data_IF_927793861533
#
_entry.id   IF_927793861533
#
_cell.length_a   1.000
_cell.length_b   1.000
_cell.length_c   1.000
_cell.angle_alpha   90.00
_cell.angle_beta   90.00
_cell.angle_gamma   90.00
#
_symmetry.space_group_name_H-M   'P 1'
#
loop_
_entity.id
_entity.type
_entity.pdbx_description
1 polymer ?
#
# COMPACT_ATOMS: atom_id res chain seq x y z
N UNK A 1 -6.47 47.82 -35.56
CA UNK A 1 -7.37 46.46 -35.94
C UNK A 1 -5.98 45.57 -35.87
N UNK A 2 -5.87 44.29 -35.29
CA UNK A 2 -6.63 43.61 -34.35
C UNK A 2 -5.89 43.14 -33.17
N UNK A 3 -6.63 42.26 -32.44
CA UNK A 3 -6.20 42.01 -30.92
C UNK A 3 -5.45 40.78 -30.55
N UNK A 4 -4.45 40.53 -30.21
CA UNK A 4 -3.96 39.45 -29.20
C UNK A 4 -5.36 38.74 -28.24
N UNK A 5 -4.91 37.63 -28.29
CA UNK A 5 -5.26 36.80 -27.18
C UNK A 5 -5.11 35.72 -26.54
N UNK A 6 -4.14 36.24 -25.24
CA UNK A 6 -3.83 35.55 -24.29
C UNK A 6 -5.07 34.24 -23.93
N UNK A 7 -4.23 32.70 -23.80
CA UNK A 7 -5.02 31.67 -23.66
C UNK A 7 -4.71 31.45 -21.91
N UNK A 8 -5.88 32.09 -21.07
CA UNK A 8 -5.93 31.87 -19.11
C UNK A 8 -6.35 30.18 -19.41
N UNK A 9 -5.23 29.61 -18.57
CA UNK A 9 -5.55 28.46 -18.39
C UNK A 9 -6.26 28.19 -17.00
N UNK A 10 -7.05 28.77 -16.15
CA UNK A 10 -7.78 28.96 -15.06
C UNK A 10 -8.76 27.64 -14.73
N UNK A 11 -8.75 26.48 -14.75
CA UNK A 11 -9.74 25.98 -13.64
C UNK A 11 -8.62 25.07 -12.61
N UNK A 12 -9.04 25.61 -11.37
CA UNK A 12 -8.43 24.67 -10.16
C UNK A 12 -9.15 23.53 -10.24
N UNK A 13 -9.20 21.92 -10.26
CA UNK A 13 -10.04 21.04 -10.16
C UNK A 13 -10.44 20.89 -8.65
N UNK A 14 -11.42 21.28 -8.30
CA UNK A 14 -11.51 20.50 -6.93
C UNK A 14 -12.46 19.24 -6.71
N UNK A 15 -10.91 18.88 -5.47
CA UNK A 15 -11.57 17.40 -5.31
C UNK A 15 -13.46 16.97 -4.60
N UNK A 16 -13.28 16.08 -5.02
CA UNK A 16 -14.73 14.98 -4.41
C UNK A 16 -15.35 15.47 -3.43
N UNK A 17 -16.78 15.64 -3.05
CA UNK A 17 -17.41 15.41 -2.11
C UNK A 17 -17.19 14.37 -1.22
N UNK A 18 -17.15 14.53 -0.16
CA UNK A 18 -17.54 13.39 0.78
C UNK A 18 -18.49 11.70 0.34
N UNK A 19 -19.46 11.88 -0.34
CA UNK A 19 -19.93 10.85 -1.12
C UNK A 19 -19.03 10.15 -2.19
N UNK A 20 -17.78 10.88 -2.64
CA UNK A 20 -16.87 10.50 -3.49
C UNK A 20 -16.14 9.20 -2.91
N UNK A 21 -15.71 9.13 -1.81
CA UNK A 21 -14.63 8.24 -1.19
C UNK A 21 -15.85 6.77 -0.51
N UNK A 22 -17.03 7.34 -0.22
CA UNK A 22 -17.99 6.02 0.74
C UNK A 22 -18.67 4.81 -0.91
N UNK A 23 -17.71 5.70 -2.18
CA UNK A 23 -18.25 4.02 -3.13
C UNK A 23 -16.82 3.35 -3.98
N UNK A 24 -15.74 4.20 -3.20
CA UNK A 24 -14.70 2.96 -3.51
C UNK A 24 -15.14 1.28 -3.08
N UNK A 25 -15.85 1.55 -1.98
CA UNK A 25 -16.01 0.48 -1.07
C UNK A 25 -17.29 -0.74 -1.87
N UNK A 26 -18.40 -0.12 -2.34
CA UNK A 26 -19.49 -0.84 -3.06
C UNK A 26 -19.36 -1.23 -4.16
N UNK A 27 -18.10 -1.36 -5.21
CA UNK A 27 -17.73 -2.60 -6.11
C UNK A 27 -16.78 -3.17 -5.45
N UNK A 28 -16.72 -3.70 -4.84
CA UNK A 28 -15.32 -4.56 -4.17
C UNK A 28 -16.72 -6.38 -4.07
N UNK A 29 -17.99 -6.11 -3.67
CA UNK A 29 -18.57 -6.82 -3.64
C UNK A 29 -19.11 -7.91 -4.89
N UNK A 30 -18.76 -9.37 -4.92
CA UNK A 30 -19.29 -10.19 -5.61
C UNK A 30 -20.12 -11.67 -4.72
N UNK A 31 -21.28 -11.60 -4.94
CA UNK A 31 -22.77 -12.41 -4.18
C UNK A 31 -21.58 -13.30 -3.96
N UNK A 32 -22.33 -14.00 -2.71
CA UNK A 32 -21.91 -15.69 -1.70
C UNK A 32 -23.26 -16.06 -1.09
N UNK A 33 -23.95 -17.00 -1.81
CA UNK A 33 -25.06 -17.28 -1.01
C UNK A 33 -24.76 -18.92 -0.49
N UNK A 34 -24.76 -19.35 0.77
CA UNK A 34 -25.26 -20.60 1.61
C UNK A 34 -23.98 -21.78 1.19
N UNK A 35 -23.26 -21.46 2.17
CA UNK A 35 -22.36 -23.05 2.48
C UNK A 35 -22.25 -23.29 3.71
N UNK A 36 -22.99 -23.35 4.80
CA UNK A 36 -23.02 -23.93 5.80
C UNK A 36 -23.27 -25.51 5.99
N UNK A 37 -22.69 -26.39 5.85
CA UNK A 37 -23.27 -27.92 5.82
C UNK A 37 -21.66 -28.40 6.25
N UNK A 38 -21.42 -29.26 6.84
CA UNK A 38 -20.36 -30.02 7.21
C UNK A 38 -19.09 -29.90 7.53
N UNK A 39 -18.75 -29.49 8.50
CA UNK A 39 -18.30 -31.12 9.73
C UNK A 39 -18.14 -30.53 10.86
N UNK A 40 -18.83 -31.01 12.33
CA UNK A 40 -18.81 -31.46 13.42
C UNK A 40 -17.88 -32.69 13.10
N UNK A 41 -17.46 -33.52 14.28
CA UNK A 41 -16.84 -34.63 15.34
C UNK A 41 -14.90 -34.63 15.77
N UNK A 42 -14.71 -34.15 16.44
CA UNK A 42 -14.65 -35.00 18.24
C UNK A 42 -13.06 -35.85 17.70
N UNK A 43 -12.34 -35.90 18.57
CA UNK A 43 -11.83 -35.01 19.83
C UNK A 43 -10.05 -36.13 20.15
N UNK A 44 -9.68 -36.46 21.04
CA UNK A 44 -8.93 -35.48 22.08
C UNK A 44 -7.59 -35.68 22.71
N UNK A 45 -6.52 -34.55 22.93
CA UNK A 45 -5.85 -34.98 24.52
C UNK A 45 -3.93 -35.48 24.29
N UNK A 46 -3.69 -34.94 24.78
CA UNK A 46 -2.56 -35.60 25.43
C UNK A 46 -2.02 -34.09 26.56
N UNK A 47 -1.67 -34.36 28.04
CA UNK A 47 -0.70 -33.44 29.33
C UNK A 47 0.21 -34.01 29.30
N UNK A 48 1.60 -33.62 29.64
CA UNK A 48 2.20 -33.24 30.97
C UNK A 48 3.86 -32.53 31.23
N UNK A 49 4.29 -32.18 31.97
CA UNK A 49 4.44 -30.63 31.93
C UNK A 49 6.22 -30.83 32.68
N UNK A 50 6.41 -29.52 33.09
CA UNK A 50 7.64 -29.34 33.78
C UNK A 50 8.63 -28.48 33.07
N UNK A 51 9.23 -27.38 33.61
CA UNK A 51 9.60 -26.72 35.05
C UNK A 51 10.38 -25.72 34.55
N UNK A 52 10.21 -24.55 35.42
CA UNK A 52 11.07 -23.35 35.70
C UNK A 52 12.42 -23.63 36.22
N UNK A 53 13.82 -23.09 35.56
CA UNK A 53 14.12 -21.69 36.69
C UNK A 53 15.28 -21.17 35.70
N UNK A 54 15.75 -20.00 35.54
CA UNK A 54 16.87 -19.04 36.09
C UNK A 54 16.78 -17.70 34.99
N UNK A 55 16.59 -16.85 36.53
CA UNK A 55 16.98 -15.32 35.96
C UNK A 55 18.39 -14.44 36.53
N UNK A 56 18.75 -13.59 35.62
CA UNK A 56 19.79 -12.27 35.86
C UNK A 56 20.86 -12.71 36.16
N UNK A 57 22.06 -12.07 35.59
CA UNK A 57 22.75 -10.71 35.84
C UNK A 57 23.51 -10.22 34.36
N UNK A 58 22.64 -9.50 33.54
CA UNK A 58 22.95 -7.86 33.34
C UNK A 58 23.79 -6.83 33.56
N UNK A 59 24.07 -6.50 32.15
CA UNK A 59 24.54 -4.59 32.19
C UNK A 59 25.67 -4.83 30.71
N UNK A 60 25.35 -3.82 29.70
CA UNK A 60 24.61 -2.68 29.25
C UNK A 60 24.98 -2.20 28.38
N UNK A 61 23.89 -1.73 27.79
CA UNK A 61 23.89 -0.30 26.89
C UNK A 61 22.58 -0.22 26.22
N UNK A 62 22.61 1.02 26.32
CA UNK A 62 20.91 1.67 26.37
C UNK A 62 20.35 1.16 24.81
N UNK A 63 19.84 0.28 24.36
CA UNK A 63 18.43 1.00 23.13
C UNK A 63 17.02 1.08 23.68
N UNK A 64 16.51 2.22 22.92
CA UNK A 64 15.44 2.31 22.78
C UNK A 64 14.92 0.97 22.28
N UNK A 65 14.62 0.18 23.01
CA UNK A 65 13.94 -1.29 22.58
C UNK A 65 12.49 -0.74 22.10
N UNK A 66 12.14 -1.36 20.82
CA UNK A 66 10.67 -2.02 20.96
C UNK A 66 10.36 -2.78 22.32
N UNK A 67 9.26 -2.40 23.05
CA UNK A 67 8.80 -3.22 24.03
C UNK A 67 8.51 -4.53 23.21
N UNK A 68 8.65 -5.40 23.37
CA UNK A 68 8.08 -6.77 23.14
C UNK A 68 7.48 -6.71 24.31
N UNK A 69 6.27 -6.53 24.14
CA UNK A 69 4.53 -7.00 24.63
C UNK A 69 5.05 -8.67 25.51
N UNK A 70 4.80 -9.01 26.13
CA UNK A 70 4.84 -10.26 26.72
C UNK A 70 3.49 -11.05 26.08
N UNK A 71 3.20 -12.82 25.96
CA UNK A 71 2.41 -12.99 25.56
C UNK A 71 1.24 -12.99 26.33
N UNK A 72 0.13 -12.02 26.55
CA UNK A 72 -0.38 -11.53 27.60
C UNK A 72 -1.62 -12.22 26.72
N UNK A 73 -3.14 -12.22 27.94
CA UNK A 73 -4.43 -12.30 26.94
C UNK A 73 -4.75 -11.22 26.11
N UNK A 74 -5.16 -11.10 25.55
CA UNK A 74 -5.62 -10.00 24.36
C UNK A 74 -7.27 -9.57 25.03
N UNK A 75 -7.30 -8.66 25.68
CA UNK A 75 -8.60 -7.69 25.51
C UNK A 75 -9.26 -7.31 24.69
N UNK A 76 -9.59 -7.62 24.07
CA UNK A 76 -10.20 -7.10 22.34
C UNK A 76 -11.48 -6.71 23.13
N UNK A 77 -12.10 -6.69 24.48
CA UNK A 77 -13.10 -6.55 25.01
C UNK A 77 -13.19 -4.81 24.92
N UNK A 78 -11.77 -4.26 25.24
CA UNK A 78 -11.53 -2.81 25.31
C UNK A 78 -11.46 -1.97 24.11
N UNK A 79 -11.54 -2.79 22.97
CA UNK A 79 -11.10 -2.11 21.83
C UNK A 79 -12.25 -1.21 20.79
N UNK A 80 -12.48 -0.43 20.73
CA UNK A 80 -13.21 0.82 20.22
C UNK A 80 -13.50 0.42 18.45
N UNK A 81 -14.54 -0.05 18.04
CA UNK A 81 -14.80 -0.37 17.00
C UNK A 81 -15.86 0.44 16.39
N UNK A 82 -16.39 0.92 15.29
CA UNK A 82 -16.93 1.79 14.86
C UNK A 82 -16.89 1.42 13.23
N UNK A 83 -18.33 1.27 12.47
CA UNK A 83 -17.91 0.87 10.81
C UNK A 83 -16.95 0.16 9.89
N UNK A 84 -16.45 -0.77 11.39
CA UNK A 84 -15.23 -1.75 10.55
C UNK A 84 -14.01 -0.88 11.02
N UNK A 85 -13.72 0.93 11.42
CA UNK A 85 -12.88 0.84 12.14
C UNK A 85 -12.50 1.47 13.72
N UNK A 86 -11.10 0.67 13.61
CA UNK A 86 -10.43 0.88 15.05
C UNK A 86 -10.44 2.09 15.54
N UNK A 87 -10.60 2.64 16.36
CA UNK A 87 -10.49 3.87 17.03
C UNK A 87 -8.80 3.59 17.91
N UNK A 88 -7.64 4.38 17.67
CA UNK A 88 -6.84 4.14 18.38
C UNK A 88 -6.28 5.23 19.67
N UNK A 89 -5.15 5.64 19.72
CA UNK A 89 -5.03 6.81 20.53
C UNK A 89 -4.87 8.05 19.80
N UNK A 90 -4.95 9.34 20.11
CA UNK A 90 -4.66 10.68 19.86
C UNK A 90 -5.16 10.56 18.17
N UNK A 91 -6.28 10.07 17.66
CA UNK A 91 -7.00 10.19 17.06
C UNK A 91 -6.44 9.26 15.99
N UNK A 92 -5.58 8.81 16.00
CA UNK A 92 -5.83 7.71 15.08
C UNK A 92 -6.16 6.81 14.79
N UNK A 93 -7.02 6.08 13.53
CA UNK A 93 -7.66 5.28 13.06
C UNK A 93 -7.61 3.90 12.47
N UNK A 94 -7.74 2.80 12.31
CA UNK A 94 -6.98 1.60 11.56
C UNK A 94 -7.98 1.33 10.81
N UNK A 95 -8.31 0.65 9.79
CA UNK A 95 -9.02 -0.17 9.31
C UNK A 95 -9.39 -1.50 9.78
N UNK A 96 -10.19 -2.04 10.41
CA UNK A 96 -10.60 -3.20 10.98
C UNK A 96 -11.11 -4.06 10.89
N UNK A 97 -12.40 -3.96 9.44
CA UNK A 97 -13.58 -5.25 9.24
C UNK A 97 -13.76 -4.47 7.98
N UNK A 98 -14.58 -5.13 7.18
CA UNK A 98 -15.06 -4.36 5.64
C UNK A 98 -14.92 -6.42 5.41
N UNK A 99 -14.91 -5.48 3.96
CA UNK A 99 -14.51 -6.88 2.77
C UNK A 99 -13.05 -7.22 2.74
N UNK A 100 -12.30 -7.06 3.53
CA UNK A 100 -11.13 -7.62 3.73
C UNK A 100 -10.84 -8.22 5.25
N UNK A 101 -11.40 -8.06 6.28
CA UNK A 101 -11.70 -8.54 7.56
C UNK A 101 -10.14 -8.58 8.15
N UNK A 102 -9.39 -7.18 8.26
CA UNK A 102 -8.01 -6.97 8.43
C UNK A 102 -7.77 -7.70 10.04
N UNK A 103 -8.71 -7.32 10.79
CA UNK A 103 -8.74 -7.96 12.34
C UNK A 103 -8.65 -9.24 12.26
N UNK A 104 -8.79 -10.22 11.50
CA UNK A 104 -8.08 -11.79 11.39
C UNK A 104 -7.23 -11.87 11.24
N UNK A 105 -6.18 -10.94 10.63
CA UNK A 105 -4.84 -11.22 10.49
C UNK A 105 -4.04 -11.13 12.07
N UNK A 106 -4.47 -10.53 13.27
CA UNK A 106 -4.27 -9.52 13.88
C UNK A 106 -4.81 -11.01 15.19
N UNK A 107 -5.70 -11.44 14.95
CA UNK A 107 -6.68 -12.27 15.61
C UNK A 107 -6.92 -13.74 15.71
N UNK A 108 -7.38 -14.21 14.49
CA UNK A 108 -7.11 -15.37 13.52
C UNK A 108 -5.79 -15.89 13.28
N UNK A 109 -4.95 -16.64 14.09
CA UNK A 109 -3.52 -17.59 13.29
C UNK A 109 -3.84 -18.62 12.51
N UNK A 110 -5.29 -18.46 11.86
CA UNK A 110 -5.18 -19.59 11.38
C UNK A 110 -5.41 -18.21 9.21
N UNK A 111 -6.00 -17.05 9.76
CA UNK A 111 -6.57 -16.34 8.41
C UNK A 111 -5.88 -16.58 7.72
N UNK A 112 -4.53 -15.88 7.29
CA UNK A 112 -3.27 -15.95 6.65
C UNK A 112 -2.39 -17.60 7.72
N UNK A 113 -1.89 -18.38 7.24
CA UNK A 113 -1.14 -19.33 7.35
C UNK A 113 -0.40 -19.57 6.61
N UNK A 114 0.47 -20.85 6.81
CA UNK A 114 1.53 -21.38 5.79
C UNK A 114 0.50 -21.80 4.55
N UNK A 115 -0.27 -22.75 4.24
CA UNK A 115 -0.59 -22.89 3.30
C UNK A 115 -0.85 -21.21 2.35
N UNK A 116 -1.11 -20.59 2.83
CA UNK A 116 -1.93 -18.84 1.88
C UNK A 116 -0.08 -18.46 1.58
N UNK A 117 0.86 -18.78 2.76
CA UNK A 117 2.14 -18.30 2.34
C UNK A 117 2.15 -19.22 1.18
N UNK A 118 2.54 -20.14 1.60
CA UNK A 118 3.14 -21.27 0.44
C UNK A 118 2.51 -20.85 -1.60
N UNK A 119 1.48 -20.72 -1.56
CA UNK A 119 0.65 -20.62 -2.67
C UNK A 119 1.45 -18.54 -3.10
N UNK A 120 1.72 -17.97 -2.25
CA UNK A 120 2.42 -16.49 -2.37
C UNK A 120 3.78 -17.13 -2.55
N UNK A 121 4.65 -17.55 -1.84
CA UNK A 121 5.87 -18.26 -2.81
C UNK A 121 5.78 -18.61 -3.83
N UNK A 122 4.91 -19.58 -4.49
CA UNK A 122 4.72 -20.33 -5.87
C UNK A 122 4.64 -19.37 -6.79
N UNK A 123 3.88 -18.76 -6.47
CA UNK A 123 3.29 -17.26 -7.46
C UNK A 123 4.61 -16.11 -7.73
N UNK A 124 4.73 -15.51 -6.74
CA UNK A 124 6.08 -14.83 -7.14
C UNK A 124 7.26 -15.54 -7.43
N UNK A 125 7.74 -16.95 -7.18
CA UNK A 125 8.67 -17.35 -7.91
C UNK A 125 8.32 -18.08 -9.47
N UNK A 126 7.53 -18.05 -9.98
CA UNK A 126 6.85 -18.51 -11.48
C UNK A 126 6.44 -16.94 -11.73
N UNK A 127 5.98 -16.14 -11.57
CA UNK A 127 6.51 -14.42 -11.92
C UNK A 127 7.49 -13.94 -12.23
N UNK A 128 8.62 -14.00 -11.29
CA UNK A 128 10.00 -13.94 -11.72
C UNK A 128 10.74 -14.69 -12.70
N UNK A 129 10.53 -16.10 -12.94
CA UNK A 129 10.88 -17.09 -13.61
C UNK A 129 10.35 -16.64 -15.49
N UNK A 130 9.40 -16.77 -15.40
CA UNK A 130 8.84 -15.94 -16.64
C UNK A 130 9.36 -14.65 -16.89
N UNK A 131 9.43 -13.52 -16.15
CA UNK A 131 10.13 -12.26 -16.42
C UNK A 131 11.28 -11.93 -16.75
N UNK A 132 12.39 -13.12 -16.56
CA UNK A 132 13.44 -13.74 -16.81
C UNK A 132 13.93 -14.17 -18.18
N UNK A 133 12.83 -15.24 -18.83
CA UNK A 133 12.67 -15.54 -19.94
C UNK A 133 12.31 -14.55 -20.56
N UNK A 134 12.18 -13.04 -20.77
CA UNK A 134 11.88 -12.46 -21.50
C UNK A 134 12.92 -10.98 -21.11
N UNK A 135 14.14 -11.53 -20.50
CA UNK A 135 15.19 -10.57 -19.83
C UNK A 135 14.37 -9.69 -19.20
N UNK A 136 13.40 -9.56 -18.24
CA UNK A 136 12.82 -8.55 -17.26
C UNK A 136 13.02 -9.01 -16.16
N UNK A 137 13.59 -7.82 -15.10
CA UNK A 137 13.81 -7.89 -13.78
C UNK A 137 12.50 -8.19 -13.07
N UNK A 138 12.39 -8.58 -12.18
CA UNK A 138 10.83 -8.96 -11.23
C UNK A 138 10.80 -8.36 -9.61
N UNK A 139 10.28 -7.40 -8.97
CA UNK A 139 10.10 -7.58 -7.80
C UNK A 139 8.50 -7.26 -7.43
N UNK A 140 8.41 -7.58 -6.54
CA UNK A 140 6.91 -8.12 -5.32
C UNK A 140 7.58 -6.66 -4.39
N UNK A 141 6.52 -5.77 -3.76
CA UNK A 141 5.94 -5.18 -3.23
C UNK A 141 5.01 -5.24 -2.25
N UNK A 142 5.17 -5.83 -1.02
CA UNK A 142 3.92 -5.40 -0.09
C UNK A 142 3.81 -4.17 0.77
N UNK A 143 2.54 -3.79 0.86
CA UNK A 143 2.63 -2.76 2.00
C UNK A 143 1.52 -2.58 2.82
N UNK A 144 2.63 -2.71 3.72
CA UNK A 144 2.39 -3.20 5.17
C UNK A 144 1.12 -2.46 5.81
N UNK A 145 -0.27 -2.95 6.25
CA UNK A 145 -1.41 -2.01 6.70
C UNK A 145 -0.66 -1.17 7.90
N UNK A 146 -1.39 -0.14 8.59
CA UNK A 146 -1.41 1.31 9.05
C UNK A 146 -0.88 0.18 10.49
N UNK A 147 -1.82 -0.74 10.82
CA UNK A 147 -2.03 -1.70 12.43
C UNK A 147 -0.42 -2.24 12.49
N UNK A 148 0.33 -2.97 11.68
CA UNK A 148 1.79 -3.26 11.64
C UNK A 148 2.76 -2.40 11.32
N UNK A 149 2.54 -1.20 10.95
CA UNK A 149 3.55 0.22 11.08
C UNK A 149 3.22 0.95 12.61
N UNK A 150 2.28 0.73 13.26
CA UNK A 150 2.11 1.93 14.12
C UNK A 150 1.45 1.01 15.07
N UNK A 151 1.84 0.29 16.22
CA UNK A 151 1.16 -0.62 17.34
C UNK A 151 1.03 0.26 18.15
N UNK A 152 1.97 1.53 18.50
CA UNK A 152 1.73 2.09 19.64
C UNK A 152 0.86 3.09 19.33
N UNK A 153 0.82 3.23 18.39
CA UNK A 153 -1.14 3.99 18.44
C UNK A 153 -2.39 3.08 18.68
N UNK A 154 -1.94 1.64 18.90
CA UNK A 154 -3.08 0.44 19.66
C UNK A 154 -3.62 1.31 20.92
N UNK A 155 -5.03 0.77 20.97
CA UNK A 155 -5.32 1.35 22.32
C UNK A 155 -4.72 -0.05 23.52
N UNK A 156 -4.65 -1.51 22.99
CA UNK A 156 -4.89 -2.64 23.26
C UNK A 156 -3.64 -3.78 22.43
N UNK A 157 -3.21 -4.69 23.02
CA UNK A 157 -1.97 -5.50 22.20
C UNK A 157 -2.70 -6.62 20.99
N UNK A 158 -2.09 -6.62 20.66
CA UNK A 158 -3.35 -7.59 19.57
C UNK A 158 -2.29 -9.01 19.84
N UNK A 159 -3.18 -10.65 19.81
CA UNK A 159 -2.56 -11.77 20.69
C UNK A 159 -1.70 -11.99 19.29
N UNK A 160 -2.00 -12.15 18.00
CA UNK A 160 -1.01 -12.41 16.68
C UNK A 160 -0.26 -11.21 15.91
N UNK A 161 0.12 -10.60 16.57
CA UNK A 161 0.81 -9.25 16.15
C UNK A 161 1.88 -9.63 15.22
N UNK A 162 2.74 -10.47 15.67
CA UNK A 162 4.03 -10.69 14.54
C UNK A 162 3.68 -11.27 13.72
N UNK A 163 2.17 -12.31 13.53
CA UNK A 163 1.73 -12.94 12.49
C UNK A 163 1.35 -12.31 11.26
N UNK A 164 1.34 -11.09 11.24
CA UNK A 164 0.65 -10.41 10.21
C UNK A 164 1.51 -10.82 8.70
N UNK A 165 0.56 -10.78 7.68
CA UNK A 165 0.74 -11.18 6.40
C UNK A 165 2.81 -10.66 6.11
N UNK A 166 2.58 -9.03 6.28
CA UNK A 166 3.78 -8.59 5.83
C UNK A 166 5.46 -8.80 7.10
N UNK A 167 4.58 -9.46 7.93
CA UNK A 167 6.16 -10.02 8.80
C UNK A 167 6.69 -11.28 8.03
N UNK A 168 5.40 -12.45 7.36
CA UNK A 168 5.19 -13.49 7.34
C UNK A 168 5.98 -13.65 6.00
N UNK A 169 5.81 -12.95 5.10
CA UNK A 169 6.62 -12.03 4.00
C UNK A 169 8.00 -12.18 4.01
N UNK A 170 8.48 -11.23 5.02
CA UNK A 170 9.69 -10.58 5.27
C UNK A 170 10.53 -11.96 5.47
N UNK A 171 9.77 -12.59 6.70
CA UNK A 171 10.37 -14.18 6.92
C UNK A 171 10.88 -15.43 5.88
N UNK A 172 9.89 -15.22 4.60
CA UNK A 172 9.84 -15.91 3.54
C UNK A 172 11.02 -15.41 2.64
N UNK A 173 11.14 -14.37 2.26
CA UNK A 173 12.01 -13.25 1.45
C UNK A 173 12.83 -12.07 2.30
N UNK A 174 14.07 -12.78 2.82
CA UNK A 174 14.33 -11.73 3.59
C UNK A 174 15.76 -10.78 2.67
N UNK A 175 15.94 -10.75 1.57
CA UNK A 175 17.18 -10.53 1.11
C UNK A 175 16.64 -9.12 -0.17
N UNK A 176 14.88 -8.81 0.03
CA UNK A 176 14.54 -7.58 -0.76
C UNK A 176 14.61 -8.00 -2.60
N UNK A 177 15.51 -9.16 -2.67
CA UNK A 177 15.59 -9.52 -4.16
C UNK A 177 14.51 -9.87 -5.19
N UNK A 178 13.40 -10.61 -4.70
CA UNK A 178 12.12 -10.89 -5.12
C UNK A 178 10.76 -10.07 -4.46
N UNK A 179 11.01 -10.05 -2.82
CA UNK A 179 10.01 -9.67 -2.21
C UNK A 179 10.41 -8.27 -1.64
N UNK A 180 10.24 -6.96 -1.59
CA UNK A 180 10.87 -5.55 -1.03
C UNK A 180 9.91 -5.72 -0.04
N UNK A 181 10.52 -6.13 1.02
CA UNK A 181 9.67 -5.60 2.58
C UNK A 181 10.44 -4.51 3.12
N UNK A 182 9.41 -3.18 2.93
CA UNK A 182 9.72 -1.73 3.62
C UNK A 182 8.78 -1.51 5.16
N UNK A 183 8.61 -2.51 5.98
CA UNK A 183 7.62 -2.34 7.38
C UNK A 183 9.23 -1.82 8.02
N UNK A 184 10.42 -2.53 8.19
CA UNK A 184 11.30 -2.09 9.12
C UNK A 184 11.82 -0.73 8.85
N UNK A 185 11.64 -0.20 7.15
CA UNK A 185 12.09 1.51 7.17
C UNK A 185 10.49 2.40 7.33
N UNK A 186 9.75 1.72 7.51
CA UNK A 186 8.78 2.28 7.40
C UNK A 186 8.72 2.64 9.29
N UNK A 187 8.93 1.79 9.97
CA UNK A 187 8.94 1.44 11.32
C UNK A 187 10.49 2.29 12.13
N UNK A 188 11.21 3.04 11.22
CA UNK A 188 13.17 3.26 11.22
C UNK A 188 13.39 2.82 12.28
N UNK A 189 13.57 0.99 11.89
CA UNK A 189 14.48 0.10 12.29
C UNK A 189 15.62 -0.12 11.20
N UNK A 190 15.66 -0.08 10.25
CA UNK A 190 16.29 0.17 8.90
C UNK A 190 17.38 1.05 8.84
N UNK A 191 17.29 1.91 9.81
CA UNK A 191 18.40 3.66 9.88
C UNK A 191 17.71 4.53 9.41
N UNK A 192 17.92 5.82 9.34
CA UNK A 192 17.58 6.78 9.10
C UNK A 192 16.83 7.43 7.92
N UNK A 193 15.97 6.85 7.48
CA UNK A 193 15.09 6.82 5.87
C UNK A 193 13.83 7.69 6.53
N UNK A 194 13.87 8.54 7.63
CA UNK A 194 12.86 9.59 7.88
C UNK A 194 14.10 10.67 7.33
N UNK A 195 15.28 11.08 7.82
CA UNK A 195 15.75 11.64 7.02
C UNK A 195 16.41 11.53 5.88
N UNK A 196 15.90 11.17 4.62
CA UNK A 196 16.40 10.40 3.28
C UNK A 196 14.74 11.02 2.69
N UNK A 197 13.72 11.28 3.35
CA UNK A 197 12.92 11.09 2.47
C UNK A 197 12.01 13.09 2.62
N UNK A 198 12.21 13.40 1.18
CA UNK A 198 12.31 14.96 1.16
C UNK A 198 10.93 15.37 1.72
N UNK A 199 10.56 16.05 2.46
CA UNK A 199 9.33 16.92 2.84
C UNK A 199 8.23 17.25 1.69
N UNK A 200 7.47 16.46 2.05
CA UNK A 200 6.21 16.52 0.75
C UNK A 200 4.85 16.35 1.15
N UNK A 201 4.36 15.85 2.43
CA UNK A 201 2.49 16.83 2.72
C UNK A 201 2.32 15.84 4.01
N UNK A 202 2.39 16.33 5.36
CA UNK A 202 1.32 15.99 6.20
C UNK A 202 1.95 16.63 7.38
N UNK A 203 0.77 17.89 8.21
CA UNK A 203 1.10 18.25 9.36
C UNK A 203 0.36 17.14 10.67
N UNK A 204 0.64 15.86 10.22
CA UNK A 204 0.72 14.87 11.12
C UNK A 204 1.33 15.24 11.74
N UNK A 205 1.08 16.25 13.33
CA UNK A 205 2.38 17.13 14.36
C UNK A 205 3.61 15.88 14.59
N UNK A 206 3.93 15.86 13.88
CA UNK A 206 5.61 15.35 13.70
C UNK A 206 6.06 14.62 12.32
N UNK A 207 7.54 15.06 11.87
CA UNK A 207 7.59 14.70 10.49
C UNK A 207 8.09 13.26 10.14
N UNK A 208 7.65 12.07 11.13
CA UNK A 208 7.89 10.82 11.12
C UNK A 208 6.20 10.00 10.75
N UNK A 209 5.53 10.82 9.97
CA UNK A 209 4.15 10.05 9.91
C UNK A 209 4.57 9.64 8.84
N UNK A 210 4.35 8.46 8.15
CA UNK A 210 4.56 7.56 6.68
C UNK A 210 2.82 7.43 6.89
N UNK A 211 1.96 7.22 7.24
CA UNK A 211 0.39 7.37 6.99
C UNK A 211 -0.79 8.39 8.13
N UNK A 212 -1.28 8.91 6.84
CA UNK A 212 -2.21 10.11 7.42
C UNK A 212 -3.01 9.01 9.03
N UNK A 213 -3.59 10.13 9.86
CA UNK A 213 -4.12 9.05 11.13
C UNK A 213 -5.43 8.84 10.70
N UNK A 214 -6.58 9.34 9.16
CA UNK A 214 -8.04 9.25 9.47
C UNK A 214 -7.88 8.52 8.12
N UNK A 215 -6.72 7.71 7.33
CA UNK A 215 -6.78 7.37 6.36
C UNK A 215 -5.87 6.17 6.08
N UNK A 216 -6.17 5.33 5.24
CA UNK A 216 -5.30 3.82 5.20
C UNK A 216 -4.00 3.96 4.66
N UNK A 217 -4.41 5.27 3.95
CA UNK A 217 -2.69 5.22 2.99
C UNK A 217 -2.18 5.93 3.67
N UNK A 218 -0.61 5.37 3.03
CA UNK A 218 0.44 6.41 3.03
C UNK A 218 0.30 7.70 3.19
N UNK A 219 1.10 8.59 3.41
CA UNK A 219 1.74 10.33 3.54
C UNK A 219 2.29 10.44 1.68
N UNK A 220 3.14 10.94 1.47
CA UNK A 220 4.13 11.51 0.59
C UNK A 220 5.33 10.81 0.81
N UNK A 221 5.84 10.94 2.41
CA UNK A 221 6.54 10.33 3.21
C UNK A 221 6.85 9.24 3.19
N UNK A 222 5.62 8.13 3.80
CA UNK A 222 5.52 7.26 3.83
C UNK A 222 5.84 6.44 1.99
N UNK A 223 5.07 6.91 1.06
CA UNK A 223 5.29 6.74 -0.33
C UNK A 223 6.67 6.44 -0.48
N UNK A 224 7.55 7.66 -0.72
CA UNK A 224 8.88 7.54 -0.60
C UNK A 224 9.64 6.39 0.01
N UNK A 225 9.56 6.27 1.07
CA UNK A 225 10.23 5.22 1.86
C UNK A 225 10.04 3.55 1.13
N UNK A 226 8.92 3.12 0.45
CA UNK A 226 8.60 2.22 -0.26
C UNK A 226 9.24 2.58 -1.79
N UNK A 227 9.20 3.98 -2.30
CA UNK A 227 9.42 3.87 -3.78
C UNK A 227 11.50 3.84 -3.73
N UNK A 228 11.91 4.75 -2.42
CA UNK A 228 13.55 4.32 -2.02
C UNK A 228 13.88 2.90 -1.92
N UNK A 229 13.21 2.46 -1.09
CA UNK A 229 14.09 1.23 -0.67
C UNK A 229 13.38 -0.25 -2.29
N UNK A 230 12.49 0.93 -3.21
CA UNK A 230 12.15 -0.54 -4.31
C UNK A 230 13.53 0.09 -5.13
N UNK A 231 13.86 1.29 -5.20
CA UNK A 231 15.06 1.50 -6.25
C UNK A 231 16.42 0.79 -5.78
N UNK A 232 16.43 1.13 -4.21
CA UNK A 232 17.79 0.08 -3.73
C UNK A 232 17.70 -1.14 -4.12
N UNK A 233 16.34 -1.96 -4.18
CA UNK A 233 16.12 -3.52 -4.36
C UNK A 233 16.32 -3.49 -5.77
N UNK A 234 16.20 -2.46 -6.85
CA UNK A 234 16.59 -2.59 -8.71
C UNK A 234 17.89 -2.23 -8.49
N UNK A 235 18.61 -1.71 -7.45
CA UNK A 235 20.33 -1.62 -7.73
C UNK A 235 20.08 0.08 -8.74
N UNK A 236 19.17 0.98 -8.75
CA UNK A 236 19.11 2.25 -9.37
C UNK A 236 19.06 3.39 -8.24
N UNK A 237 19.60 4.88 -9.07
CA UNK A 237 19.43 6.12 -8.59
C UNK A 237 18.10 6.56 -8.93
N UNK A 238 17.44 6.51 -7.50
CA UNK A 238 15.85 7.72 -7.81
C UNK A 238 16.69 8.75 -7.73
N UNK A 239 15.49 9.27 -8.61
CA UNK A 239 15.13 10.75 -8.85
C UNK A 239 15.73 12.05 -7.77
N UNK A 240 16.30 12.73 -7.88
CA UNK A 240 15.86 14.13 -7.24
C UNK A 240 14.69 14.55 -6.91
N UNK A 241 13.94 14.40 -5.73
CA UNK A 241 12.44 14.82 -5.31
C UNK A 241 12.62 16.34 -4.26
N UNK A 242 14.03 16.82 -4.41
CA UNK A 242 13.95 17.78 -3.59
C UNK A 242 13.20 19.13 -4.08
N UNK A 243 13.04 19.22 -5.53
CA UNK A 243 12.27 20.13 -6.19
C UNK A 243 10.35 19.33 -6.00
N UNK A 244 10.16 18.73 -5.52
CA UNK A 244 8.56 18.25 -5.56
C UNK A 244 8.37 19.34 -4.51
N UNK A 245 7.22 19.80 -4.77
CA UNK A 245 6.31 21.47 -4.35
C UNK A 245 4.78 20.68 -4.19
N UNK A 246 4.87 19.76 -2.49
CA UNK A 246 3.50 19.66 -1.99
C UNK A 246 2.39 20.88 -2.44
N UNK A 247 1.39 21.20 -2.63
CA UNK A 247 0.04 22.24 -2.55
C UNK A 247 0.17 22.18 -0.58
N UNK A 248 -0.58 22.94 -1.07
CA UNK A 248 -1.21 23.77 0.97
C UNK A 248 -1.94 22.47 1.32
N UNK A 249 -1.59 22.35 2.93
CA UNK A 249 -2.79 21.60 3.06
C UNK A 249 -4.00 21.81 3.13
N UNK A 250 -4.65 20.86 3.17
CA UNK A 250 -6.49 20.99 3.96
C UNK A 250 -6.96 20.48 4.89
N UNK A 251 -7.91 20.80 5.89
CA UNK A 251 -8.99 20.37 6.29
C UNK A 251 -9.47 19.55 5.68
N UNK A 252 -9.84 17.79 5.71
CA UNK A 252 -10.69 17.44 5.02
C UNK A 252 -10.81 15.95 5.26
N UNK A 253 -12.07 15.55 5.33
CA UNK A 253 -12.69 13.84 5.33
C UNK A 253 -11.67 12.89 4.74
N UNK A 254 -10.99 11.81 5.31
CA UNK A 254 -9.89 10.96 4.84
C UNK A 254 -11.31 9.78 4.85
N UNK A 255 -10.86 8.41 3.97
CA UNK A 255 -11.39 7.23 3.66
C UNK A 255 -12.17 6.50 5.36
N UNK A 256 -11.20 6.43 6.40
CA UNK A 256 -11.13 6.25 7.54
C UNK A 256 -12.33 7.07 8.63
N UNK A 257 -11.63 8.15 8.18
CA UNK A 257 -12.66 9.95 8.57
C UNK A 257 -14.27 9.85 8.13
N UNK A 258 -14.30 9.09 6.92
CA UNK A 258 -15.68 9.43 6.08
C UNK A 258 -16.49 8.27 6.77
N UNK A 259 -16.34 7.27 7.59
CA UNK A 259 -16.78 5.65 8.11
C UNK A 259 -17.79 6.19 9.29
N UNK A 260 -16.71 7.21 9.76
CA UNK A 260 -17.14 7.46 11.53
C UNK A 260 -18.56 8.43 11.34
N UNK A 261 -19.39 8.61 12.65
CA UNK A 261 -20.41 9.84 12.82
C UNK A 261 -20.23 10.52 14.35
N UNK A 262 -19.84 11.86 14.11
CA UNK A 262 -19.80 12.73 12.81
C UNK A 262 -18.28 12.11 12.20
N UNK A 263 -18.39 12.87 10.88
CA UNK A 263 -17.30 12.40 10.01
C UNK A 263 -15.75 13.16 11.20
N UNK A 264 -14.61 12.08 11.12
CA UNK A 264 -13.42 13.05 11.37
C UNK A 264 -12.52 13.73 10.16
N UNK A 265 -12.28 14.86 10.56
CA UNK A 265 -11.04 15.83 9.43
C UNK A 265 -9.89 15.39 9.69
N UNK A 266 -8.85 15.86 8.76
CA UNK A 266 -7.70 15.76 8.97
C UNK A 266 -7.36 16.89 8.20
N UNK A 267 -5.83 17.38 9.05
CA UNK A 267 -4.69 18.24 7.78
C UNK A 267 -4.30 17.66 6.66
N UNK A 268 -4.39 17.29 5.54
CA UNK A 268 -3.95 16.65 4.40
C UNK A 268 -3.32 17.14 3.57
N UNK A 269 -2.31 16.93 3.14
CA UNK A 269 -1.45 17.89 2.20
C UNK A 269 -1.24 16.62 1.26
N UNK A 270 -1.37 17.19 -0.36
CA UNK A 270 -1.03 16.40 -1.45
C UNK A 270 -0.10 16.83 -1.97
N UNK A 271 0.83 16.01 -2.45
CA UNK A 271 1.87 16.69 -3.80
C UNK A 271 1.46 15.82 -4.98
N UNK A 272 1.62 16.98 -5.98
CA UNK A 272 1.99 16.55 -7.08
C UNK A 272 3.27 16.48 -7.40
N UNK A 273 3.84 15.13 -7.42
CA UNK A 273 5.27 14.66 -8.01
C UNK A 273 5.69 14.26 -9.63
N UNK A 274 4.77 14.16 -10.40
CA UNK A 274 4.56 14.16 -11.57
C UNK A 274 5.17 16.01 -12.20
N UNK A 275 6.46 15.67 -12.82
CA UNK A 275 6.34 17.41 -13.33
C UNK A 275 7.32 17.08 -14.45
N UNK A 276 8.28 16.18 -14.49
CA UNK A 276 8.77 16.36 -16.11
C UNK A 276 8.06 15.15 -16.60
N UNK A 277 8.15 13.69 -16.03
CA UNK A 277 7.08 13.18 -16.95
C UNK A 277 5.70 13.16 -17.56
N UNK A 278 5.48 13.15 -18.65
CA UNK A 278 4.34 13.51 -19.05
C UNK A 278 2.97 11.89 -19.25
N UNK A 279 2.01 12.25 -18.92
CA UNK A 279 1.32 11.43 -19.43
C UNK A 279 1.04 11.20 -20.85
N UNK A 280 1.30 9.95 -22.06
CA UNK A 280 1.49 9.51 -23.30
C UNK A 280 0.25 8.99 -23.66
N UNK A 281 -0.50 7.81 -22.71
CA UNK A 281 -1.86 7.40 -22.89
C UNK A 281 -2.13 7.18 -21.74
N UNK A 282 -3.87 6.69 -21.90
CA UNK A 282 -4.99 6.36 -20.89
C UNK A 282 -6.03 5.08 -21.40
N UNK A 283 -6.53 5.04 -20.59
CA UNK A 283 -7.65 3.94 -21.53
C UNK A 283 -8.95 5.00 -20.62
N UNK A 284 -9.97 4.29 -21.25
CA UNK A 284 -11.35 4.49 -20.92
C UNK A 284 -11.97 4.65 -19.96
N UNK A 285 -11.27 3.66 -18.69
CA UNK A 285 -11.62 3.82 -17.05
C UNK A 285 -11.00 4.65 -16.30
N UNK A 286 -9.70 5.52 -17.53
CA UNK A 286 -9.08 6.41 -16.69
C UNK A 286 -9.83 7.82 -17.01
N UNK A 287 -10.12 8.10 -17.97
CA UNK A 287 -10.46 9.38 -18.72
C UNK A 287 -12.19 9.19 -17.91
N UNK A 288 -12.87 8.08 -17.47
CA UNK A 288 -14.33 7.95 -17.02
C UNK A 288 -14.06 8.75 -16.08
N UNK A 289 -13.11 8.21 -14.68
CA UNK A 289 -12.63 8.57 -13.41
C UNK A 289 -12.43 10.18 -13.69
N UNK A 290 -11.53 10.49 -14.18
CA UNK A 290 -11.14 12.05 -14.44
C UNK A 290 -12.14 12.71 -14.89
N UNK A 291 -13.06 12.42 -15.65
CA UNK A 291 -14.02 13.55 -16.05
C UNK A 291 -15.40 13.30 -15.42
N UNK A 292 -15.95 12.14 -14.28
CA UNK A 292 -17.20 11.77 -13.60
C UNK A 292 -17.10 10.97 -12.26
N UNK A 293 -16.51 10.08 -12.83
CA UNK A 293 -16.32 8.85 -11.41
C UNK A 293 -15.83 9.34 -10.74
N UNK A 294 -15.09 9.96 -10.35
CA UNK A 294 -14.34 10.27 -9.05
C UNK A 294 -15.58 10.65 -8.32
N UNK A 295 -15.63 12.08 -9.04
CA UNK A 295 -16.74 13.22 -8.79
C UNK A 295 -18.44 12.88 -8.04
N UNK A 296 -18.57 11.75 -8.71
CA UNK A 296 -19.89 11.38 -8.62
C UNK A 296 -19.69 10.02 -7.44
N UNK A 297 -18.48 9.62 -6.95
CA UNK A 297 -18.44 8.23 -6.28
C UNK A 297 -18.47 7.44 -6.87
N UNK A 298 -18.26 6.77 -8.35
CA UNK A 298 -18.55 5.73 -8.94
C UNK A 298 -17.26 5.62 -9.72
N UNK A 299 -16.26 5.48 -8.88
CA UNK A 299 -15.01 5.22 -10.13
C UNK A 299 -14.53 3.92 -10.29
N UNK A 300 -14.32 3.60 -11.52
CA UNK A 300 -13.73 2.14 -12.27
C UNK A 300 -12.20 2.12 -11.99
N UNK A 301 -11.59 1.29 -11.00
CA UNK A 301 -10.07 1.12 -10.79
C UNK A 301 -9.79 -0.14 -11.33
N UNK A 302 -10.09 -1.04 -11.46
CA UNK A 302 -9.55 -2.05 -11.46
C UNK A 302 -9.63 -2.33 -13.26
N UNK A 303 -8.25 -2.09 -13.88
CA UNK A 303 -7.96 -2.09 -15.22
C UNK A 303 -7.56 -1.51 -15.91
N UNK A 304 -7.94 0.20 -15.15
CA UNK A 304 -6.82 1.26 -15.18
C UNK A 304 -6.00 1.16 -15.59
N UNK A 305 -5.28 1.92 -16.84
CA UNK A 305 -4.16 2.12 -17.80
C UNK A 305 -3.47 3.27 -17.83
N UNK A 306 -2.68 3.37 -17.27
CA UNK A 306 -1.80 4.87 -17.79
C UNK A 306 -0.52 4.71 -18.55
N UNK A 307 0.22 5.25 -19.09
CA UNK A 307 1.81 5.54 -19.65
C UNK A 307 1.94 6.72 -19.39
N UNK A 308 2.96 6.55 -18.55
CA UNK A 308 4.57 7.84 -18.34
C UNK A 308 5.74 8.16 -19.06
N UNK A 309 5.56 8.97 -19.83
CA UNK A 309 6.90 8.83 -20.58
C UNK A 309 7.75 9.91 -20.17
N UNK A 310 9.29 10.05 -19.91
CA UNK A 310 10.22 11.19 -18.89
C UNK A 310 11.28 10.84 -20.48
N UNK A 311 11.07 12.68 -20.78
CA UNK A 311 12.01 13.07 -22.17
C UNK A 311 13.46 12.85 -21.68
N UNK A 312 13.87 13.26 -20.28
CA UNK A 312 14.60 14.21 -19.52
C UNK A 312 15.83 13.12 -19.68
N UNK A 313 17.51 13.97 -20.04
CA UNK A 313 18.22 13.16 -20.51
C UNK A 313 18.74 12.27 -18.89
N UNK A 314 18.53 12.71 -17.75
CA UNK A 314 18.86 11.94 -16.93
C UNK A 314 18.29 10.85 -16.62
N UNK A 315 16.69 10.51 -17.15
CA UNK A 315 15.52 9.27 -16.79
C UNK A 315 16.16 8.16 -17.40
N UNK A 316 16.25 7.13 -16.74
CA UNK A 316 16.99 5.92 -17.03
C UNK A 316 15.95 5.26 -17.87
N UNK A 317 16.98 4.50 -18.67
CA UNK A 317 16.55 4.43 -20.34
C UNK A 317 16.14 3.00 -19.83
N UNK A 318 14.89 2.87 -18.81
CA UNK A 318 14.07 1.70 -19.23
C UNK A 318 12.71 1.73 -19.14
N UNK A 319 12.32 0.53 -19.39
CA UNK A 319 10.67 0.47 -19.71
C UNK A 319 10.07 -0.27 -18.28
N UNK A 320 9.33 0.02 -17.47
CA UNK A 320 9.07 -0.56 -16.07
C UNK A 320 7.06 -0.65 -16.45
N UNK A 321 6.66 -1.81 -15.87
CA UNK A 321 5.56 -1.76 -15.87
C UNK A 321 5.12 -2.19 -14.39
N UNK A 322 4.36 -1.48 -14.07
CA UNK A 322 4.09 -1.76 -12.44
C UNK A 322 2.27 -1.96 -12.26
N UNK A 323 2.45 -3.54 -11.35
CA UNK A 323 0.50 -3.43 -11.75
C UNK A 323 0.45 -3.44 -10.03
N UNK A 324 -0.32 -2.42 -9.49
CA UNK A 324 -0.16 -2.47 -8.08
C UNK A 324 -1.87 -1.53 -7.96
N UNK A 325 -2.14 -1.37 -6.81
CA UNK A 325 -3.64 -0.64 -6.41
C UNK A 325 -3.53 0.48 -5.78
N UNK A 326 -4.36 0.98 -4.82
CA UNK A 326 -4.66 2.47 -4.47
C UNK A 326 -3.47 3.10 -3.60
N UNK A 327 -2.22 2.60 -3.32
CA UNK A 327 -1.03 3.26 -3.00
C UNK A 327 -0.14 3.04 -4.19
N UNK A 328 -0.15 2.65 -5.72
CA UNK A 328 0.29 3.36 -6.44
C UNK A 328 -0.14 4.50 -7.33
N UNK A 329 -1.55 4.26 -7.47
CA UNK A 329 -2.78 5.46 -8.51
C UNK A 329 -2.09 5.92 -9.56
N UNK A 330 -2.97 6.02 -10.33
CA UNK A 330 -2.94 6.52 -12.03
C UNK A 330 -2.62 8.38 -12.05
N UNK A 331 -3.28 8.88 -11.08
CA UNK A 331 -2.94 10.07 -11.01
C UNK A 331 -1.39 10.91 -10.58
N UNK A 332 -1.31 11.82 -10.70
CA UNK A 332 0.24 12.75 -11.13
C UNK A 332 0.77 12.45 -9.38
N UNK A 333 0.61 11.17 -8.34
CA UNK A 333 1.24 11.19 -7.42
C UNK A 333 1.69 9.88 -6.58
N UNK A 334 2.22 9.59 -5.75
CA UNK A 334 2.51 8.47 -5.26
C UNK A 334 3.77 7.66 -5.84
N UNK A 335 3.87 6.62 -6.05
CA UNK A 335 4.86 5.84 -6.22
C UNK A 335 4.71 5.48 -7.80
N UNK A 336 3.24 5.21 -8.48
CA UNK A 336 3.24 5.72 -10.39
C UNK A 336 4.12 6.70 -10.76
N UNK A 337 4.09 7.76 -9.89
CA UNK A 337 4.31 9.26 -10.01
C UNK A 337 6.06 9.80 -9.69
N UNK A 338 6.50 8.88 -9.05
CA UNK A 338 7.97 9.14 -8.12
C UNK A 338 8.85 7.80 -9.37
N UNK A 339 8.52 6.70 -9.67
CA UNK A 339 8.66 5.89 -10.43
C UNK A 339 9.03 6.84 -11.94
N UNK A 340 7.66 7.47 -12.24
CA UNK A 340 7.65 8.09 -14.01
C UNK A 340 9.10 9.14 -13.55
N UNK A 341 9.34 9.93 -12.87
CA UNK A 341 10.34 10.74 -12.73
C UNK A 341 11.51 10.28 -12.70
N UNK A 342 11.79 8.96 -12.61
CA UNK A 342 13.43 8.36 -12.73
C UNK A 342 13.03 7.40 -13.78
N UNK A 343 12.28 6.88 -14.16
CA UNK A 343 12.58 6.12 -15.38
C UNK A 343 11.81 6.64 -16.83
N UNK A 344 12.71 6.43 -17.94
CA UNK A 344 12.18 7.21 -19.18
C UNK A 344 10.59 6.48 -19.81
N UNK A 345 10.12 5.11 -19.10
CA UNK A 345 8.85 4.65 -19.64
C UNK A 345 8.05 4.05 -18.68
N UNK A 346 6.95 4.56 -17.99
CA UNK A 346 6.51 3.85 -17.27
C UNK A 346 4.80 3.56 -17.29
N UNK A 347 4.66 2.21 -17.34
CA UNK A 347 3.32 1.71 -17.30
C UNK A 347 2.62 1.30 -15.93
N UNK A 348 1.26 1.94 -15.78
CA UNK A 348 0.98 1.42 -14.32
C UNK A 348 -0.48 0.76 -15.00
N UNK A 349 -0.58 -0.48 -14.02
CA UNK A 349 -2.28 -0.96 -14.56
C UNK A 349 -2.81 -1.75 -13.11
N UNK A 350 -3.91 -0.84 -12.85
CA UNK A 350 -4.51 -0.91 -11.59
C UNK A 350 -5.06 -2.64 -11.04
N UNK A 351 -4.10 -3.65 -11.18
CA UNK A 351 -4.69 -5.05 -11.16
C UNK A 351 -3.68 -5.50 -9.73
N UNK A 352 -4.44 -6.54 -9.42
CA UNK A 352 -2.88 -7.63 -8.18
C UNK A 352 -2.90 -9.01 -9.48
N UNK A 353 -3.32 -9.13 -10.65
CA UNK A 353 -3.55 -10.40 -11.32
C UNK A 353 -2.33 -9.61 -12.22
N UNK A 354 -1.19 -10.36 -13.24
CA UNK A 354 -0.79 -10.07 -14.27
C UNK A 354 -1.44 -9.98 -15.70
N UNK A 355 -1.13 -9.12 -16.48
CA UNK A 355 -1.57 -9.55 -18.10
C UNK A 355 -0.32 -9.83 -18.56
N UNK A 356 -0.13 -10.91 -18.94
CA UNK A 356 1.12 -11.39 -19.16
C UNK A 356 1.37 -11.09 -20.93
N UNK A 357 0.27 -11.31 -21.66
CA UNK A 357 0.10 -10.63 -23.14
C UNK A 357 0.33 -9.20 -23.54
N UNK A 358 -0.11 -8.49 -22.46
CA UNK A 358 0.29 -7.16 -22.36
C UNK A 358 1.80 -6.93 -21.91
N UNK A 359 2.14 -7.75 -20.74
CA UNK A 359 4.03 -7.94 -20.74
C UNK A 359 4.60 -8.46 -21.79
N UNK A 360 4.21 -9.07 -22.66
CA UNK A 360 4.88 -10.11 -23.50
C UNK A 360 5.09 -8.45 -25.35
N UNK A 361 3.90 -7.80 -24.91
CA UNK A 361 3.57 -6.95 -26.07
C UNK A 361 4.56 -5.94 -25.76
N UNK A 362 4.51 -5.36 -24.40
CA UNK A 362 5.28 -4.07 -23.84
C UNK A 362 7.02 -4.23 -23.86
N UNK A 363 7.17 -5.98 -23.69
CA UNK A 363 8.55 -5.96 -23.37
C UNK A 363 9.22 -5.05 -22.55
N UNK A 364 9.09 -4.72 -21.31
CA UNK A 364 9.76 -4.20 -20.29
C UNK A 364 10.92 -4.34 -19.68
N UNK A 365 11.93 -3.64 -19.42
CA UNK A 365 12.59 -4.28 -18.66
C UNK A 365 12.55 -4.49 -16.87
N UNK A 366 11.12 -4.03 -16.65
CA UNK A 366 11.26 -4.24 -15.42
C UNK A 366 9.51 -4.38 -15.24
N UNK A 367 9.56 -5.92 -14.14
CA UNK A 367 8.09 -5.95 -14.23
C UNK A 367 8.12 -5.42 -12.79
N UNK A 368 7.32 -4.36 -11.64
CA UNK A 368 6.93 -4.63 -10.86
C UNK A 368 5.58 -5.37 -9.88
N UNK A 369 5.10 -5.56 -8.98
CA UNK A 369 3.53 -5.45 -8.30
C UNK A 369 3.44 -4.99 -7.00
N UNK A 370 2.84 -4.71 -6.64
CA UNK A 370 2.31 -3.82 -5.48
C UNK A 370 0.98 -4.39 -4.91
N UNK A 371 1.32 -4.95 -3.67
CA UNK A 371 -0.17 -5.06 -3.01
C UNK A 371 -0.31 -4.75 -1.61
N UNK A 372 -1.39 -3.66 -1.27
CA UNK A 372 -1.68 -3.97 0.18
C UNK A 372 -1.59 -5.30 0.94
N UNK A 373 -1.10 -5.23 2.93
CA UNK A 373 -1.36 -5.97 3.38
C UNK A 373 -2.20 -6.99 3.27
N UNK A 374 -3.47 -6.42 3.24
CA UNK A 374 -4.82 -7.27 3.53
C UNK A 374 -5.56 -7.41 2.27
N UNK A 375 -5.09 -7.40 0.83
CA UNK A 375 -5.22 -8.24 0.10
C UNK A 375 -5.00 -9.75 -0.12
N UNK A 376 -3.74 -9.74 0.30
CA UNK A 376 -3.25 -11.00 0.27
C UNK A 376 -3.85 -12.57 0.50
N UNK A 377 -5.04 -12.20 1.21
CA UNK A 377 -5.77 -13.80 1.63
C UNK A 377 -6.31 -13.78 0.27
N UNK A 378 -6.04 -13.32 -0.95
CA UNK A 378 -6.71 -13.67 -2.25
C UNK A 378 -5.24 -14.08 -3.07
N UNK A 379 -5.25 -15.17 -3.47
CA UNK A 379 -4.26 -15.18 -4.29
C UNK A 379 -4.41 -14.82 -5.72
N UNK A 380 -3.41 -13.80 -6.31
CA UNK A 380 -3.99 -13.61 -7.99
C UNK A 380 -3.83 -14.78 -8.68
N UNK A 381 -4.41 -15.08 -9.58
CA UNK A 381 -4.48 -15.97 -10.88
C UNK A 381 -3.84 -16.11 -12.32
N UNK A 382 -3.32 -13.86 -12.30
CA UNK A 382 -2.61 -13.93 -13.59
C UNK A 382 -3.26 -14.29 -14.54
N UNK A 383 -5.21 -14.19 -14.51
CA UNK A 383 -6.24 -14.49 -15.95
C UNK A 383 -6.52 -13.01 -16.54
N UNK A 384 -6.40 -12.51 -15.64
CA UNK A 384 -6.39 -11.08 -16.56
C UNK A 384 -6.42 -10.45 -17.65
N UNK A 385 -7.12 -9.92 -18.73
CA UNK A 385 -6.84 -9.38 -19.74
C UNK A 385 -7.29 -7.64 -19.94
N UNK A 386 -6.28 -6.64 -20.03
CA UNK A 386 -6.50 -5.60 -20.13
C UNK A 386 -6.95 -4.87 -21.50
N UNK A 387 -8.46 -4.24 -21.35
CA UNK A 387 -8.42 -3.52 -22.34
C UNK A 387 -7.57 -2.22 -22.35
N UNK A 388 -7.65 -1.69 -23.47
CA UNK A 388 -6.75 -0.14 -23.83
C UNK A 388 -7.42 -0.10 -24.67
N UNK A 389 -8.81 0.17 -24.78
CA UNK A 389 -9.82 1.44 -25.37
C UNK A 389 -9.86 2.68 -24.63
#
# INVERSE_FOLDING_TARGET
MGRDRDIRLSKVVTLPSARGLAALFRQQQPVTSNWLAALRARSPGFRHPIGRTAAKVARGLLHMSIETFPPGRSDTGSLSVENGILRGRDGWLFLWDGSNDVSRYYTDPGYFGAPELAGWVTLLRGRAARCAQIGAQYRHLVVPDKISVYPQHLTAPLRYFDQHPAARFARAFPDDTLCVDILPDLRGDRGNWAARVEPGGGDAQGSDAFFFKTDSHWTFEGCQVAYLRLCESLGVTPCDLSKARPGPGKEMVLDLGAKLSPPVLEHARFGRVLRQAKRQADNEMVRYNESEGLAKGTPRFVGCMVHNHNDQPQAIAKRVVLFGDSFCEFRPHLLTAMLSETFRDVHFVWSTSLDWDFIAALKPDIVITEIAERFVNRLPKDDFALSLD
#
